data_IF_767049421392
#
_entry.id   IF_767049421392
#
_cell.length_a   1.000
_cell.length_b   1.000
_cell.length_c   1.000
_cell.angle_alpha   90.00
_cell.angle_beta   90.00
_cell.angle_gamma   90.00
#
_symmetry.space_group_name_H-M   'P 1'
#
loop_
_entity.id
_entity.type
_entity.pdbx_description
1 polymer ?
#
# COMPACT_ATOMS: atom_id res chain seq x y z
N UNK A 1 -17.11 -13.03 -11.83
CA UNK A 1 -16.54 -12.85 -10.39
C UNK A 1 -18.26 -12.11 -9.78
N UNK A 2 -18.69 -12.80 -8.75
CA UNK A 2 -19.85 -11.66 -8.20
C UNK A 2 -19.21 -11.00 -7.11
N UNK A 3 -19.25 -8.91 -7.54
CA UNK A 3 -18.82 -8.31 -6.42
C UNK A 3 -19.73 -8.69 -5.13
N UNK A 4 -19.70 -8.75 -4.28
CA UNK A 4 -20.30 -8.39 -2.63
C UNK A 4 -19.98 -7.19 -2.74
N UNK A 5 -21.25 -6.14 -2.53
CA UNK A 5 -21.35 -5.15 -2.69
C UNK A 5 -22.30 -4.76 -1.05
N UNK A 6 -21.30 -4.43 -0.20
CA UNK A 6 -22.65 -3.86 0.91
C UNK A 6 -22.33 -2.36 1.29
N UNK A 7 -23.61 -2.14 1.21
CA UNK A 7 -24.15 -0.88 1.61
C UNK A 7 -24.68 -0.60 3.14
N UNK A 8 -23.75 0.55 3.32
CA UNK A 8 -24.74 0.93 4.83
C UNK A 8 -24.51 2.05 4.80
N UNK A 9 -25.80 2.93 5.61
CA UNK A 9 -26.14 4.03 6.09
C UNK A 9 -25.02 5.07 6.57
N UNK A 10 -24.57 5.98 6.03
CA UNK A 10 -23.70 7.14 6.12
C UNK A 10 -23.64 7.62 7.67
N UNK A 11 -25.35 7.95 8.00
CA UNK A 11 -25.48 7.96 9.33
C UNK A 11 -25.23 7.25 10.56
N UNK A 12 -25.91 6.09 10.21
CA UNK A 12 -25.59 4.51 11.02
C UNK A 12 -23.78 4.33 11.25
N UNK A 13 -22.79 4.92 10.22
CA UNK A 13 -21.66 4.15 10.57
C UNK A 13 -20.66 5.57 11.09
N UNK A 14 -21.65 6.35 11.12
CA UNK A 14 -21.24 8.16 12.31
C UNK A 14 -21.01 7.97 13.17
N UNK A 15 -22.30 7.37 13.73
CA UNK A 15 -22.64 6.93 15.35
C UNK A 15 -21.43 6.36 16.33
N UNK A 16 -21.31 7.03 17.55
CA UNK A 16 -20.11 6.78 18.00
C UNK A 16 -20.68 5.46 18.88
N UNK A 17 -19.83 4.64 18.38
CA UNK A 17 -20.20 2.93 19.75
C UNK A 17 -20.06 3.55 21.15
N UNK A 18 -20.91 3.59 21.64
CA UNK A 18 -20.87 4.15 23.00
C UNK A 18 -19.89 2.90 23.98
N UNK A 19 -19.81 2.12 23.15
CA UNK A 19 -19.09 0.23 24.03
C UNK A 19 -17.70 0.37 23.41
N UNK A 20 -17.50 0.90 22.48
CA UNK A 20 -15.96 0.68 21.28
C UNK A 20 -14.75 0.69 22.28
N UNK A 21 -14.33 -0.25 22.65
CA UNK A 21 -12.72 -0.31 22.96
C UNK A 21 -11.93 -0.02 21.80
N UNK A 22 -10.81 1.04 22.12
CA UNK A 22 -10.28 1.09 21.06
C UNK A 22 -8.91 -0.03 20.70
N UNK A 23 -8.61 -0.60 21.91
CA UNK A 23 -7.55 -1.68 22.13
C UNK A 23 -8.62 -3.01 21.17
N UNK A 24 -9.75 -3.12 21.86
CA UNK A 24 -10.03 -4.60 21.05
C UNK A 24 -10.65 -4.34 19.58
N UNK A 25 -10.93 -3.22 18.82
CA UNK A 25 -10.87 -2.91 17.82
C UNK A 25 -9.49 -3.21 17.30
N UNK A 26 -8.67 -2.23 17.26
CA UNK A 26 -6.92 -2.52 16.83
C UNK A 26 -6.60 -3.91 16.96
N UNK A 27 -7.13 -5.19 18.20
CA UNK A 27 -6.70 -6.06 17.89
C UNK A 27 -7.82 -6.93 16.56
N UNK A 28 -9.04 -6.62 17.00
CA UNK A 28 -9.95 -7.09 15.76
C UNK A 28 -9.04 -7.11 14.43
N UNK A 29 -8.51 -5.66 14.11
CA UNK A 29 -8.08 -5.00 12.94
C UNK A 29 -6.90 -6.12 12.63
N UNK A 30 -6.08 -5.98 13.48
CA UNK A 30 -4.83 -6.83 13.26
C UNK A 30 -5.04 -8.03 13.16
N UNK A 31 -6.09 -9.23 13.44
CA UNK A 31 -6.67 -10.11 13.35
C UNK A 31 -7.20 -10.19 12.08
N UNK A 32 -8.12 -9.43 11.39
CA UNK A 32 -8.48 -9.45 10.54
C UNK A 32 -7.51 -9.57 9.33
N UNK A 33 -6.62 -8.56 9.27
CA UNK A 33 -5.15 -8.70 8.53
C UNK A 33 -4.44 -9.80 8.32
N UNK A 34 -4.07 -10.20 9.49
CA UNK A 34 -3.67 -11.75 9.63
C UNK A 34 -4.62 -12.77 8.48
N UNK A 35 -6.25 -12.59 8.90
CA UNK A 35 -6.91 -13.78 8.09
C UNK A 35 -6.69 -13.62 6.69
N UNK A 36 -6.90 -12.38 6.03
CA UNK A 36 -7.01 -11.99 5.08
C UNK A 36 -5.23 -12.05 4.73
N UNK A 37 -4.31 -12.05 4.87
CA UNK A 37 -3.16 -12.68 4.66
C UNK A 37 -2.91 -13.83 4.40
N UNK A 38 -3.52 -14.28 5.25
CA UNK A 38 -3.60 -15.83 5.13
C UNK A 38 -4.47 -16.56 3.88
N UNK A 39 -5.44 -15.89 3.47
CA UNK A 39 -6.33 -16.11 2.43
C UNK A 39 -5.85 -15.56 0.81
N UNK A 40 -4.63 -14.45 0.79
CA UNK A 40 -4.27 -14.38 -0.24
C UNK A 40 -3.56 -15.64 -0.67
N UNK A 41 -3.54 -15.83 -2.14
CA UNK A 41 -2.78 -16.85 -2.61
C UNK A 41 -1.09 -16.52 -2.51
N UNK A 42 -1.03 -17.87 -2.06
CA UNK A 42 0.51 -18.00 -2.11
C UNK A 42 1.57 -17.52 -3.31
N UNK A 43 1.60 -16.89 -3.54
CA UNK A 43 2.06 -16.22 -4.57
C UNK A 43 3.42 -16.04 -4.38
N UNK A 44 4.82 -15.90 -5.70
CA UNK A 44 5.53 -14.94 -5.24
C UNK A 44 5.65 -13.41 -5.23
N UNK A 45 4.88 -13.36 -6.35
CA UNK A 45 4.25 -11.44 -5.90
C UNK A 45 3.69 -11.34 -4.86
N UNK A 46 2.91 -11.76 -3.65
CA UNK A 46 2.60 -12.20 -3.01
C UNK A 46 3.76 -11.83 -1.61
N UNK A 47 4.40 -13.14 -1.47
CA UNK A 47 5.62 -12.84 -0.74
C UNK A 47 6.82 -12.22 -0.80
N UNK A 48 7.01 -11.18 -2.02
CA UNK A 48 7.54 -10.07 -2.67
C UNK A 48 7.08 -8.69 -2.08
N UNK A 49 5.80 -9.11 -1.77
CA UNK A 49 4.94 -7.81 -1.48
C UNK A 49 5.06 -7.89 0.29
N UNK A 50 5.13 -9.06 0.91
CA UNK A 50 5.37 -8.72 2.33
C UNK A 50 6.46 -8.61 2.53
N UNK A 51 7.79 -9.19 2.06
CA UNK A 51 9.10 -8.08 2.35
C UNK A 51 9.09 -6.85 1.66
N UNK A 52 8.72 -6.37 0.90
CA UNK A 52 8.76 -5.26 0.53
C UNK A 52 7.58 -4.00 1.28
N UNK A 53 7.07 -4.75 2.24
CA UNK A 53 6.13 -3.41 3.16
C UNK A 53 7.13 -3.71 4.23
N UNK A 54 7.91 -4.73 4.67
CA UNK A 54 8.90 -4.73 5.93
C UNK A 54 10.30 -3.86 5.68
N UNK A 55 10.66 -4.21 4.31
CA UNK A 55 11.74 -3.11 4.08
C UNK A 55 11.75 -1.88 3.52
N UNK A 56 10.66 -1.18 3.64
CA UNK A 56 10.46 -0.09 3.07
C UNK A 56 11.03 0.97 3.65
N UNK A 57 10.58 1.11 5.12
CA UNK A 57 11.48 1.25 6.16
C UNK A 57 12.73 2.12 6.25
N UNK A 58 13.74 0.58 5.57
CA UNK A 58 15.05 0.22 6.42
C UNK A 58 15.71 0.54 4.85
N UNK A 59 15.31 0.97 3.56
CA UNK A 59 15.30 1.14 2.81
C UNK A 59 16.27 -0.05 1.28
N UNK A 60 16.10 -1.23 2.17
CA UNK A 60 17.03 -2.23 1.52
C UNK A 60 15.97 -2.78 0.25
N UNK A 61 15.63 -2.29 -0.47
CA UNK A 61 14.74 -2.81 -1.54
C UNK A 61 15.11 -3.35 -2.91
N UNK A 62 16.37 -3.88 -2.50
CA UNK A 62 16.89 -4.72 -4.41
C UNK A 62 16.27 -5.83 -4.15
N UNK A 63 16.71 -6.27 -5.59
CA UNK A 63 15.43 -7.39 -6.03
C UNK A 63 16.74 -8.64 -5.56
N UNK A 64 17.90 -9.15 -5.24
CA UNK A 64 18.77 -9.76 -4.68
C UNK A 64 18.53 -10.16 -3.01
N UNK A 65 18.23 -8.90 -2.69
CA UNK A 65 17.97 -9.01 -0.94
C UNK A 65 16.65 -9.60 -0.71
N UNK A 66 15.63 -9.03 -1.28
CA UNK A 66 14.24 -9.71 -1.28
C UNK A 66 14.41 -11.31 -1.77
N UNK A 67 14.98 -11.81 -2.71
CA UNK A 67 15.27 -13.34 -3.21
C UNK A 67 16.14 -14.22 -2.24
N UNK A 68 17.08 -13.72 -1.55
CA UNK A 68 17.78 -14.41 -0.19
C UNK A 68 16.87 -14.07 0.80
N UNK A 69 15.86 -13.46 1.22
CA UNK A 69 14.89 -13.45 1.95
C UNK A 69 14.17 -14.45 2.00
N UNK A 70 13.52 -15.07 0.32
CA UNK A 70 12.92 -15.72 0.03
C UNK A 70 13.57 -17.27 -0.16
N UNK A 71 14.51 -17.40 0.50
CA UNK A 71 15.69 -18.68 0.00
C UNK A 71 15.80 -18.93 -1.07
N UNK A 72 16.16 -18.16 -2.29
CA UNK A 72 16.17 -18.69 -3.65
C UNK A 72 16.76 -17.39 -3.81
N UNK A 73 17.61 -17.61 -5.64
CA UNK A 73 18.19 -16.75 -6.41
C UNK A 73 17.33 -15.78 -7.07
N UNK A 74 18.52 -14.21 -7.33
CA UNK A 74 17.17 -13.63 -8.10
C UNK A 74 16.58 -14.05 -9.45
N UNK A 75 17.10 -14.98 -10.43
CA UNK A 75 16.67 -15.37 -11.61
C UNK A 75 16.02 -16.11 -11.06
N UNK A 76 15.68 -17.29 -9.93
CA UNK A 76 14.17 -18.35 -9.60
C UNK A 76 13.19 -17.22 -9.60
N UNK A 77 13.58 -16.20 -8.60
CA UNK A 77 12.49 -15.27 -8.28
C UNK A 77 12.27 -14.40 -9.36
N UNK A 78 12.67 -14.33 -10.43
CA UNK A 78 12.47 -13.92 -11.76
C UNK A 78 11.41 -14.42 -12.37
N UNK A 79 12.07 -15.51 -12.54
CA UNK A 79 11.15 -16.53 -13.67
C UNK A 79 9.94 -16.88 -12.76
N UNK A 80 9.64 -16.84 -11.20
CA UNK A 80 8.46 -17.49 -10.92
C UNK A 80 7.24 -16.26 -10.68
N UNK A 81 8.22 -14.88 -11.02
CA UNK A 81 7.15 -13.44 -10.83
C UNK A 81 6.80 -13.52 -12.69
N UNK A 82 7.22 -14.25 -13.37
CA UNK A 82 7.18 -13.59 -14.97
C UNK A 82 5.89 -14.86 -14.89
N UNK A 83 6.42 -15.87 -14.60
CA UNK A 83 4.90 -17.06 -14.87
C UNK A 83 3.49 -16.88 -14.11
N UNK A 84 3.94 -15.88 -13.19
CA UNK A 84 2.61 -15.10 -12.64
C UNK A 84 2.19 -13.54 -13.19
N UNK A 85 3.03 -13.27 -14.57
CA UNK A 85 2.55 -12.15 -15.00
C UNK A 85 3.10 -11.41 -14.79
N UNK A 86 3.83 -10.87 -13.71
CA UNK A 86 4.43 -9.84 -13.62
C UNK A 86 5.73 -9.71 -13.39
N UNK A 87 6.34 -8.45 -12.32
CA UNK A 87 7.87 -8.61 -12.11
C UNK A 87 8.26 -7.72 -10.73
N UNK A 88 9.15 -8.03 -10.34
CA UNK A 88 10.06 -7.57 -9.09
C UNK A 88 9.50 -5.61 -9.23
N UNK A 89 9.87 -5.41 -10.68
CA UNK A 89 9.80 -3.82 -10.16
C UNK A 89 8.32 -3.53 -10.49
N UNK A 90 7.61 -4.16 -11.31
CA UNK A 90 6.01 -4.09 -11.26
C UNK A 90 5.30 -4.13 -9.54
N UNK A 91 5.75 -4.87 -8.87
CA UNK A 91 5.16 -5.76 -7.14
C UNK A 91 5.61 -4.11 -6.81
N UNK A 92 6.81 -4.04 -6.99
CA UNK A 92 7.46 -2.70 -5.96
C UNK A 92 6.70 -1.40 -6.15
N UNK A 93 6.37 -1.42 -7.56
CA UNK A 93 5.68 0.36 -8.12
C UNK A 93 4.43 -0.05 -7.23
N UNK A 94 3.59 -1.31 -7.49
CA UNK A 94 2.11 -0.97 -6.86
C UNK A 94 2.34 -0.98 -5.83
N UNK A 95 3.30 -1.62 -4.54
CA UNK A 95 2.80 -1.42 -3.32
C UNK A 95 3.44 -0.46 -3.24
N UNK A 96 4.24 0.63 -3.78
CA UNK A 96 4.96 1.83 -3.36
C UNK A 96 3.47 3.01 -3.46
N UNK A 97 3.04 2.42 -4.78
CA UNK A 97 1.58 3.27 -5.43
C UNK A 97 0.32 3.29 -4.43
N UNK A 98 0.34 2.19 -3.81
CA UNK A 98 -0.63 1.73 -2.69
C UNK A 98 -0.68 3.03 -1.22
N UNK A 99 0.49 2.47 -0.86
CA UNK A 99 1.08 3.12 0.57
C UNK A 99 0.75 4.66 0.07
N UNK A 100 1.60 5.21 -0.94
CA UNK A 100 1.44 6.83 -1.15
C UNK A 100 0.11 7.29 -1.29
N UNK A 101 -0.48 6.37 -2.03
CA UNK A 101 -2.44 6.99 -2.04
C UNK A 101 -2.70 6.60 -0.18
N UNK A 102 -2.71 5.76 0.13
CA UNK A 102 -3.22 5.54 1.56
C UNK A 102 -2.47 6.79 2.51
N UNK A 103 -0.90 6.89 2.87
CA UNK A 103 -0.42 8.22 3.56
C UNK A 103 -0.83 9.52 3.05
N UNK A 104 -1.02 10.06 1.72
CA UNK A 104 -1.52 11.19 1.17
C UNK A 104 -2.91 11.40 1.89
N UNK A 105 -3.87 10.15 1.19
CA UNK A 105 -5.27 10.00 2.16
C UNK A 105 -5.11 10.30 3.80
N UNK A 106 -4.41 9.73 4.48
CA UNK A 106 -4.53 9.73 5.82
C UNK A 106 -4.14 11.18 6.09
N UNK A 107 -3.45 12.32 5.67
CA UNK A 107 -3.25 13.25 6.09
C UNK A 107 -1.74 13.45 7.21
N UNK A 108 -1.05 12.60 7.39
CA UNK A 108 -0.70 11.99 8.82
C UNK A 108 0.56 12.94 8.21
N UNK A 109 1.14 12.10 7.15
CA UNK A 109 2.74 13.21 7.13
C UNK A 109 3.03 14.10 5.56
N UNK A 110 3.97 14.41 6.12
CA UNK A 110 4.80 15.15 5.09
C UNK A 110 4.85 14.40 3.59
N UNK A 111 4.81 15.16 2.69
CA UNK A 111 5.50 14.55 1.07
C UNK A 111 6.76 14.60 1.45
N UNK A 112 7.46 14.65 2.11
CA UNK A 112 9.02 14.41 2.57
C UNK A 112 9.05 13.11 3.45
N UNK A 113 8.36 12.73 4.18
CA UNK A 113 8.23 11.58 5.08
C UNK A 113 8.16 10.63 4.37
N UNK A 114 6.42 10.74 3.42
CA UNK A 114 6.05 10.09 2.62
C UNK A 114 7.39 9.42 1.19
N UNK A 115 7.79 10.14 0.83
CA UNK A 115 9.25 9.91 -0.15
C UNK A 115 10.51 9.26 0.84
N UNK A 116 10.33 9.46 1.90
CA UNK A 116 11.57 8.44 2.89
C UNK A 116 11.09 7.30 2.93
N UNK A 117 9.50 7.45 3.56
CA UNK A 117 8.91 5.81 4.13
C UNK A 117 8.57 4.94 2.72
N UNK A 118 8.29 5.25 1.88
CA UNK A 118 8.32 4.84 0.62
C UNK A 118 9.88 4.39 -0.13
N UNK A 119 11.12 5.09 0.59
CA UNK A 119 12.22 4.02 -0.07
C UNK A 119 12.43 5.21 -1.72
N UNK A 120 12.36 6.42 -1.23
CA UNK A 120 12.67 7.14 -2.74
C UNK A 120 13.65 8.18 -2.11
N UNK A 121 15.34 8.25 -2.39
CA UNK A 121 16.48 9.15 -2.75
C UNK A 121 15.65 10.76 -2.18
N UNK A 122 14.92 10.90 -3.37
CA UNK A 122 14.43 12.40 -3.22
C UNK A 122 12.90 11.98 -3.62
N UNK A 123 12.65 13.84 -3.33
CA UNK A 123 11.21 14.12 -3.84
C UNK A 123 10.75 13.91 -5.71
N UNK A 124 11.56 14.69 -5.90
CA UNK A 124 11.50 14.55 -7.35
C UNK A 124 11.38 13.79 -8.26
N UNK A 125 12.30 12.32 -7.51
CA UNK A 125 11.93 10.45 -7.98
C UNK A 125 10.91 10.03 -7.66
N UNK A 126 10.21 10.83 -6.25
CA UNK A 126 9.07 10.37 -5.97
C UNK A 126 7.80 10.66 -7.00
N UNK A 127 8.06 12.13 -6.62
CA UNK A 127 6.98 13.21 -7.80
C UNK A 127 7.18 12.42 -9.03
N UNK A 128 7.55 11.84 -9.89
CA UNK A 128 8.19 11.45 -10.96
C UNK A 128 7.37 9.94 -11.21
N UNK A 129 7.73 9.41 -10.48
CA UNK A 129 7.06 8.02 -10.25
C UNK A 129 5.50 8.16 -9.62
N UNK A 130 5.10 8.76 -8.79
CA UNK A 130 3.75 9.17 -8.54
C UNK A 130 3.03 9.65 -9.86
N UNK A 131 2.99 10.44 -10.25
CA UNK A 131 2.99 10.72 -11.65
C UNK A 131 2.95 9.67 -12.94
N UNK A 132 3.75 8.93 -12.98
CA UNK A 132 3.91 8.35 -13.68
C UNK A 132 2.34 6.62 -13.12
N UNK A 133 2.32 6.45 -12.23
CA UNK A 133 1.33 5.73 -11.27
C UNK A 133 -0.29 6.11 -11.45
N UNK A 134 -0.58 7.71 -11.54
CA UNK A 134 -1.62 8.04 -11.06
C UNK A 134 -2.19 9.06 -12.22
N UNK A 135 -1.37 9.74 -13.36
CA UNK A 135 -1.46 10.81 -13.83
C UNK A 135 -1.53 11.96 -13.40
N UNK A 136 -1.12 12.50 -12.12
CA UNK A 136 -0.83 13.50 -11.29
C UNK A 136 -0.35 13.51 -10.23
N UNK A 137 0.13 14.95 -10.10
CA UNK A 137 1.59 14.84 -8.97
C UNK A 137 0.71 14.65 -7.76
N UNK A 138 1.53 14.69 -6.55
CA UNK A 138 0.96 14.12 -5.60
C UNK A 138 0.55 15.57 -4.92
N UNK A 139 0.93 16.60 -4.94
CA UNK A 139 0.48 18.20 -4.77
C UNK A 139 -0.94 18.49 -5.09
N UNK A 140 -1.12 17.88 -6.88
CA UNK A 140 -2.59 17.95 -7.59
C UNK A 140 -3.25 17.24 -6.59
N UNK A 141 -2.95 15.70 -6.76
CA UNK A 141 -3.89 14.76 -6.00
C UNK A 141 -4.45 15.09 -4.25
N UNK A 142 -3.60 15.94 -3.57
CA UNK A 142 -4.11 16.15 -2.10
C UNK A 142 -5.09 17.63 -2.60
N UNK A 143 -4.76 18.50 -3.26
CA UNK A 143 -5.46 19.64 -3.59
C UNK A 143 -6.96 19.31 -4.43
N UNK A 144 -7.49 18.22 -4.99
CA UNK A 144 -8.24 17.70 -5.75
C UNK A 144 -9.41 16.79 -4.54
N UNK A 145 -8.84 16.25 -3.36
CA UNK A 145 -9.16 16.04 -2.46
C UNK A 145 -9.99 16.88 -1.14
N UNK A 146 -9.46 17.95 -1.21
CA UNK A 146 -9.72 18.76 -0.25
C UNK A 146 -10.54 19.63 -1.08
N UNK A 147 -11.11 20.24 -2.30
CA UNK A 147 -11.91 20.38 -3.12
C UNK A 147 -13.29 19.82 -3.04
N UNK A 148 -12.98 18.24 -3.21
CA UNK A 148 -14.27 17.17 -3.21
C UNK A 148 -14.87 17.09 -2.02
N UNK A 149 -14.20 17.46 -0.42
CA UNK A 149 -14.61 17.64 0.83
C UNK A 149 -15.52 18.91 0.70
N UNK A 150 -14.76 19.95 0.41
CA UNK A 150 -15.31 21.48 0.64
C UNK A 150 -16.93 21.26 -0.27
N UNK A 151 -17.17 20.71 -1.59
CA UNK A 151 -18.68 20.26 -2.19
C UNK A 151 -19.31 19.30 -1.52
N UNK A 152 -18.80 18.43 -0.67
CA UNK A 152 -19.88 17.81 0.09
C UNK A 152 -20.50 18.41 1.43
N UNK A 153 -20.26 19.23 1.67
CA UNK A 153 -20.09 19.63 2.96
C UNK A 153 -21.31 21.22 2.92
#
# INVERSE_FOLDING_TARGET
>A
ADRCTLKFDAELAARPVLTGNPELAAEADRMAARYIEGLAPDTAATRVRTLLLKAMSSGDLDQDGIALALNQSASTLQRRLRREGTTYQRVLDTTRRELALEYLTAGEHTLADITFLLGFADQSNFTRAFRRWTGTTPRQFLTRQDDGLRESA
#
